data_IF_507819362650
#
_entry.id   IF_507819362650
#
_cell.length_a   1.000
_cell.length_b   1.000
_cell.length_c   1.000
_cell.angle_alpha   90.00
_cell.angle_beta   90.00
_cell.angle_gamma   90.00
#
_symmetry.space_group_name_H-M   'P 1'
#
loop_
_entity.id
_entity.type
_entity.pdbx_description
1 polymer ?
#
# COMPACT_ATOMS: atom_id res chain seq x y z
N UNK A 1 -15.31 8.67 32.96
CA UNK A 1 -14.85 8.79 31.67
C UNK A 1 -14.33 9.55 30.92
N UNK A 2 -13.34 8.65 30.19
CA UNK A 2 -13.08 8.23 28.60
C UNK A 2 -13.33 9.58 27.70
N UNK A 3 -12.42 10.51 27.51
CA UNK A 3 -12.44 10.77 26.15
C UNK A 3 -10.62 11.57 25.97
N UNK A 4 -10.10 10.21 25.54
CA UNK A 4 -8.65 10.15 24.84
C UNK A 4 -8.61 9.39 23.36
N UNK A 5 -9.73 9.93 22.92
CA UNK A 5 -9.88 9.31 21.19
C UNK A 5 -9.79 10.49 20.47
N UNK A 6 -8.98 10.82 19.31
CA UNK A 6 -9.17 11.66 18.14
C UNK A 6 -7.99 12.31 18.28
N UNK A 7 -6.41 11.70 18.72
CA UNK A 7 -5.22 12.19 18.03
C UNK A 7 -4.38 11.07 17.10
N UNK A 8 -5.01 10.81 16.23
CA UNK A 8 -5.08 9.71 15.54
C UNK A 8 -5.10 10.24 13.71
N UNK A 9 -5.02 11.62 13.25
CA UNK A 9 -5.06 12.12 12.10
C UNK A 9 -3.98 12.31 11.48
N UNK A 10 -3.75 11.61 10.71
CA UNK A 10 -3.00 11.44 9.23
C UNK A 10 -1.30 11.45 9.89
N UNK A 11 -0.82 10.45 10.27
CA UNK A 11 0.62 9.56 9.62
C UNK A 11 -0.19 8.17 9.19
N UNK A 12 -0.94 8.20 8.14
CA UNK A 12 -1.36 7.44 7.18
C UNK A 12 0.16 7.14 6.61
N UNK A 13 0.97 6.33 7.00
CA UNK A 13 2.24 6.54 6.44
C UNK A 13 2.36 5.38 5.26
N UNK A 14 2.39 6.10 4.44
CA UNK A 14 3.31 5.89 3.02
C UNK A 14 3.98 4.57 3.47
N UNK A 15 3.35 3.78 3.61
CA UNK A 15 3.86 2.07 3.18
C UNK A 15 3.49 1.49 1.85
N UNK A 16 4.41 1.65 1.27
CA UNK A 16 4.33 0.86 0.34
C UNK A 16 3.14 -0.45 0.20
N UNK A 17 1.94 -0.10 0.06
CA UNK A 17 1.08 -1.09 -0.22
C UNK A 17 1.45 -2.56 -0.89
N UNK A 18 1.96 -3.23 -0.55
CA UNK A 18 2.11 -4.44 -1.53
C UNK A 18 0.71 -5.47 -0.97
N UNK A 19 -0.31 -5.23 -2.38
CA UNK A 19 -1.48 -5.67 -2.26
C UNK A 19 -1.95 -6.78 -3.25
N UNK A 20 -2.27 -7.65 -2.78
CA UNK A 20 -2.66 -9.37 -3.42
C UNK A 20 -4.18 -8.94 -3.63
N UNK A 21 -4.33 -8.74 -4.82
CA UNK A 21 -5.90 -8.50 -5.53
C UNK A 21 -6.76 -10.31 -5.83
N UNK A 22 -7.86 -9.43 -5.00
CA UNK A 22 -8.51 -11.14 -4.83
C UNK A 22 -9.60 -11.38 -6.10
N UNK A 23 -10.04 -10.10 -6.31
CA UNK A 23 -10.93 -10.12 -7.47
C UNK A 23 -10.66 -8.53 -8.56
N UNK A 24 -11.61 -8.65 -10.19
CA UNK A 24 -11.66 -7.90 -10.80
C UNK A 24 -12.13 -6.62 -10.24
N UNK A 25 -13.45 -6.79 -9.35
CA UNK A 25 -13.95 -5.62 -8.46
C UNK A 25 -12.81 -4.66 -7.97
N UNK A 26 -12.05 -5.33 -7.18
CA UNK A 26 -11.25 -5.10 -5.92
C UNK A 26 -10.36 -4.28 -6.84
N UNK A 27 -9.73 -4.73 -8.47
CA UNK A 27 -8.87 -4.12 -8.82
C UNK A 27 -8.98 -2.70 -9.81
N UNK A 28 -10.17 -3.18 -9.99
CA UNK A 28 -10.97 -1.34 -10.73
C UNK A 28 -11.16 -0.59 -9.49
N UNK A 29 -11.28 -1.08 -8.74
CA UNK A 29 -11.89 -0.40 -7.24
C UNK A 29 -10.44 0.90 -6.96
N UNK A 30 -9.35 -0.13 -7.02
CA UNK A 30 -7.82 0.12 -6.66
C UNK A 30 -7.42 0.81 -7.70
N UNK A 31 -7.20 0.85 -9.10
CA UNK A 31 -6.86 1.87 -9.50
C UNK A 31 -7.74 2.55 -9.78
N UNK A 32 -8.89 2.47 -9.98
CA UNK A 32 -9.63 4.22 -9.43
C UNK A 32 -9.41 5.27 -9.11
N UNK A 33 -8.81 6.39 -10.15
CA UNK A 33 -8.43 7.91 -10.03
C UNK A 33 -9.21 8.36 -8.38
N UNK A 34 -9.06 7.87 -7.19
CA UNK A 34 -9.30 8.81 -6.12
C UNK A 34 -9.15 10.14 -6.26
N UNK A 35 -10.23 10.92 -6.30
CA UNK A 35 -10.13 12.24 -5.96
C UNK A 35 -9.36 13.24 -5.56
N UNK A 36 -8.46 12.26 -4.60
CA UNK A 36 -7.36 12.49 -3.84
C UNK A 36 -6.16 12.23 -3.98
N UNK A 37 -6.36 11.62 -4.62
CA UNK A 37 -4.59 11.13 -5.27
C UNK A 37 -4.44 11.06 -7.11
N UNK A 38 -4.26 12.31 -7.44
CA UNK A 38 -3.98 12.79 -8.82
C UNK A 38 -2.85 11.55 -9.62
N UNK A 39 -2.27 11.33 -8.53
CA UNK A 39 -0.56 11.19 -8.84
C UNK A 39 -0.50 9.29 -8.19
N UNK A 40 -1.65 8.54 -8.94
CA UNK A 40 -1.58 6.79 -8.51
C UNK A 40 -0.42 6.75 -9.46
N UNK A 41 0.45 6.37 -8.95
CA UNK A 41 1.55 4.99 -9.39
C UNK A 41 1.68 3.88 -9.22
N UNK A 42 1.22 2.54 -10.22
CA UNK A 42 0.99 1.72 -9.30
C UNK A 42 1.83 0.39 -10.27
N UNK A 43 2.61 -0.65 -10.22
CA UNK A 43 3.07 -1.76 -10.43
C UNK A 43 2.07 -2.96 -10.29
N UNK A 44 1.50 -3.64 -11.33
CA UNK A 44 0.90 -4.65 -10.96
C UNK A 44 1.42 -5.61 -12.39
N UNK A 45 1.63 -7.00 -11.00
CA UNK A 45 2.27 -8.31 -11.12
C UNK A 45 0.93 -9.07 -12.17
N UNK A 46 0.80 -9.30 -13.14
CA UNK A 46 -0.03 -10.59 -13.63
C UNK A 46 0.26 -11.81 -13.50
N UNK A 47 -0.08 -12.60 -13.00
CA UNK A 47 0.39 -14.00 -13.09
C UNK A 47 -0.49 -14.83 -13.00
N UNK A 48 -0.28 -16.26 -13.70
CA UNK A 48 -1.36 -17.28 -13.46
C UNK A 48 -0.80 -18.42 -13.18
N UNK A 49 -1.49 -18.95 -12.17
CA UNK A 49 -1.08 -19.96 -10.98
C UNK A 49 -0.98 -21.52 -11.48
N UNK A 50 -2.37 -21.16 -12.78
CA UNK A 50 -2.85 -22.69 -13.37
C UNK A 50 -2.24 -22.94 -14.95
N UNK A 51 -1.50 -21.45 -14.96
CA UNK A 51 -0.49 -21.87 -16.68
C UNK A 51 0.13 -23.06 -16.29
N UNK A 52 0.40 -23.82 -17.20
CA UNK A 52 0.93 -25.14 -17.48
C UNK A 52 0.37 -26.39 -16.86
N UNK A 53 -1.28 -25.99 -15.85
CA UNK A 53 -1.42 -27.48 -15.40
C UNK A 53 -2.07 -28.59 -16.27
N UNK A 54 -1.34 -29.00 -15.82
CA UNK A 54 -1.69 -30.81 -17.04
C UNK A 54 -2.78 -31.36 -17.13
N UNK A 55 -3.29 -31.19 -18.74
CA UNK A 55 -4.59 -32.18 -18.89
C UNK A 55 -4.34 -33.91 -18.38
N UNK A 56 -5.74 -34.25 -17.82
CA UNK A 56 -5.78 -35.02 -17.10
C UNK A 56 -5.77 -36.55 -18.50
N UNK A 57 -5.55 -36.21 -20.01
CA UNK A 57 -6.15 -36.87 -20.77
C UNK A 57 -4.61 -37.60 -20.99
N UNK A 58 -3.21 -36.88 -20.68
CA UNK A 58 -2.37 -37.24 -21.34
C UNK A 58 -1.38 -38.45 -20.89
N UNK A 59 -1.22 -38.92 -21.41
CA UNK A 59 -0.20 -40.32 -21.62
C UNK A 59 0.61 -40.24 -20.57
N UNK A 60 1.09 -41.27 -19.83
CA UNK A 60 1.95 -41.19 -18.54
C UNK A 60 3.28 -40.33 -18.63
N UNK A 61 3.89 -40.66 -19.69
CA UNK A 61 5.05 -39.91 -19.79
C UNK A 61 4.85 -38.78 -20.29
N UNK A 62 4.26 -38.20 -21.02
CA UNK A 62 3.89 -36.85 -21.27
C UNK A 62 3.02 -35.90 -20.01
N UNK A 63 2.61 -36.52 -19.10
CA UNK A 63 2.27 -36.13 -17.95
C UNK A 63 3.49 -35.89 -17.23
N UNK A 64 4.21 -36.44 -16.89
CA UNK A 64 5.63 -36.21 -16.49
C UNK A 64 6.22 -34.89 -16.82
N UNK A 65 6.36 -35.51 -18.26
CA UNK A 65 6.83 -33.88 -18.48
C UNK A 65 6.32 -32.26 -18.13
N UNK A 66 5.14 -32.67 -18.41
CA UNK A 66 3.99 -31.13 -18.50
C UNK A 66 3.73 -30.74 -16.45
N UNK A 67 4.13 -32.07 -15.76
CA UNK A 67 4.16 -31.66 -14.46
C UNK A 67 5.56 -31.08 -13.73
N UNK A 68 6.79 -31.59 -14.54
CA UNK A 68 8.12 -31.05 -14.26
C UNK A 68 8.18 -29.67 -14.92
N UNK A 69 7.57 -28.89 -15.90
CA UNK A 69 7.36 -28.15 -16.66
C UNK A 69 6.47 -27.18 -15.70
N UNK A 70 5.23 -27.87 -14.95
CA UNK A 70 4.38 -26.75 -14.36
C UNK A 70 5.23 -26.09 -13.04
N UNK A 71 5.92 -27.21 -12.40
CA UNK A 71 6.64 -27.30 -11.17
C UNK A 71 8.06 -25.91 -11.21
N UNK A 72 8.11 -25.85 -12.83
CA UNK A 72 9.24 -24.81 -12.83
C UNK A 72 8.72 -24.21 -13.14
N UNK A 73 7.79 -23.49 -13.97
CA UNK A 73 6.56 -22.47 -13.93
C UNK A 73 6.10 -21.71 -12.16
N UNK A 74 5.78 -23.25 -11.27
CA UNK A 74 5.45 -22.23 -10.09
C UNK A 74 6.61 -21.99 -9.24
N UNK A 75 7.68 -22.49 -9.16
CA UNK A 75 8.97 -22.15 -8.55
C UNK A 75 8.87 -20.86 -9.47
N UNK A 76 9.21 -20.13 -10.57
CA UNK A 76 9.56 -19.18 -10.97
C UNK A 76 8.79 -17.90 -10.69
N UNK A 77 6.94 -18.12 -11.01
CA UNK A 77 6.40 -16.87 -10.38
C UNK A 77 6.78 -16.97 -8.75
N UNK A 78 6.62 -18.26 -8.13
CA UNK A 78 7.08 -17.48 -6.85
C UNK A 78 8.32 -17.13 -6.09
N UNK A 79 9.52 -17.48 -6.89
CA UNK A 79 10.38 -16.79 -6.74
C UNK A 79 10.22 -15.02 -7.32
N UNK A 80 9.62 -14.79 -7.83
CA UNK A 80 9.35 -13.37 -8.81
C UNK A 80 8.40 -12.97 -7.98
N UNK A 81 7.71 -13.15 -7.34
CA UNK A 81 6.80 -12.28 -5.65
C UNK A 81 7.26 -12.13 -5.04
N UNK A 82 8.18 -12.82 -4.41
CA UNK A 82 9.17 -12.94 -3.53
C UNK A 82 10.19 -11.47 -3.53
N UNK A 83 10.55 -11.36 -5.02
CA UNK A 83 11.53 -10.27 -5.42
C UNK A 83 10.55 -8.67 -5.36
N UNK A 84 9.37 -9.15 -6.02
CA UNK A 84 8.51 -7.76 -6.25
C UNK A 84 8.15 -7.60 -4.97
N UNK A 85 7.53 -8.42 -3.83
CA UNK A 85 7.87 -8.29 -2.20
C UNK A 85 8.40 -7.44 -1.81
N UNK A 86 9.62 -7.93 -2.33
CA UNK A 86 11.53 -7.37 -1.52
C UNK A 86 11.35 -5.51 -2.09
N UNK A 87 11.20 -5.13 -3.51
CA UNK A 87 10.86 -3.94 -4.37
C UNK A 87 10.15 -3.36 -3.62
N UNK A 88 8.92 -3.72 -3.18
CA UNK A 88 7.90 -2.86 -2.61
C UNK A 88 8.33 -2.01 -1.14
N UNK A 89 9.31 -2.97 -0.65
CA UNK A 89 9.80 -2.30 0.51
C UNK A 89 10.65 -0.73 -0.07
N UNK A 90 11.47 -0.66 -1.54
CA UNK A 90 12.23 0.57 -1.72
C UNK A 90 11.20 1.31 -2.37
N UNK A 91 9.71 1.16 -2.86
CA UNK A 91 9.17 2.22 -3.43
C UNK A 91 7.79 2.91 -2.35
N UNK A 92 7.67 3.38 -1.82
CA UNK A 92 6.96 4.00 -0.97
C UNK A 92 5.43 4.43 -1.56
N UNK A 93 5.97 5.29 -2.96
CA UNK A 93 4.99 5.98 -3.70
C UNK A 93 4.44 5.06 -4.47
N UNK A 94 4.70 4.46 -4.95
CA UNK A 94 4.44 3.34 -5.62
C UNK A 94 3.22 2.33 -5.14
N UNK A 95 2.61 2.18 -5.79
CA UNK A 95 1.92 0.57 -5.17
C UNK A 95 2.27 -0.38 -5.71
N UNK A 96 2.34 -1.50 -5.24
CA UNK A 96 2.69 -2.67 -6.09
C UNK A 96 1.57 -3.95 -5.67
N UNK A 97 1.12 -3.86 -6.87
CA UNK A 97 -0.13 -5.06 -7.07
C UNK A 97 0.16 -6.54 -7.70
N UNK A 98 -0.41 -7.61 -6.97
CA UNK A 98 -0.32 -9.08 -7.49
C UNK A 98 -1.53 -9.36 -7.84
N UNK A 99 -1.42 -10.08 -9.11
CA UNK A 99 -3.14 -10.31 -9.31
C UNK A 99 -3.18 -11.58 -9.97
N UNK A 100 -3.47 -12.66 -9.56
CA UNK A 100 -3.57 -14.18 -10.05
C UNK A 100 -4.95 -14.24 -10.99
N UNK A 101 -4.62 -14.15 -12.38
CA UNK A 101 -5.57 -14.22 -13.28
C UNK A 101 -5.77 -15.17 -13.90
N UNK A 102 -5.20 -16.36 -13.08
CA UNK A 102 -6.07 -17.66 -13.42
C UNK A 102 -6.75 -18.07 -12.34
N UNK A 103 -7.42 -17.19 -11.01
CA UNK A 103 -8.57 -16.86 -10.75
C UNK A 103 -9.42 -16.50 -11.60
N UNK A 104 -10.61 -17.56 -11.09
CA UNK A 104 -11.97 -16.79 -11.50
C UNK A 104 -12.77 -15.65 -11.58
N UNK A 105 -12.17 -15.34 -10.51
CA UNK A 105 -12.50 -13.89 -10.59
C UNK A 105 -11.85 -12.29 -10.80
N UNK A 106 -10.67 -13.23 -11.98
CA UNK A 106 -9.74 -12.06 -12.25
C UNK A 106 -9.81 -12.39 -13.54
N UNK A 107 -10.34 -13.66 -14.27
CA UNK A 107 -9.98 -14.00 -15.54
C UNK A 107 -10.42 -12.81 -16.64
N UNK A 108 -11.08 -12.26 -15.95
CA UNK A 108 -11.38 -10.80 -16.56
C UNK A 108 -10.55 -10.18 -17.05
N UNK A 109 -9.36 -9.78 -16.32
CA UNK A 109 -8.16 -9.06 -16.56
C UNK A 109 -7.30 -9.70 -17.42
N UNK A 110 -7.49 -10.61 -17.73
CA UNK A 110 -6.30 -11.10 -18.65
C UNK A 110 -6.52 -10.43 -20.21
N UNK A 111 -8.10 -10.68 -20.49
CA UNK A 111 -8.76 -10.45 -21.68
C UNK A 111 -8.53 -9.15 -21.59
N UNK A 112 -9.00 -8.28 -20.58
CA UNK A 112 -9.06 -6.56 -20.72
C UNK A 112 -8.02 -6.26 -20.91
N UNK A 113 -6.45 -6.84 -20.18
CA UNK A 113 -5.19 -6.31 -20.54
C UNK A 113 -4.46 -7.12 -21.87
N UNK A 114 -4.87 -7.51 -22.32
CA UNK A 114 -4.42 -8.63 -23.30
C UNK A 114 -2.77 -9.23 -22.12
N UNK A 115 -2.87 -9.86 -21.85
CA UNK A 115 -2.03 -10.88 -21.20
C UNK A 115 -1.78 -11.96 -21.57
N UNK A 116 -0.83 -12.37 -22.37
CA UNK A 116 -0.26 -13.23 -23.14
C UNK A 116 0.66 -13.98 -22.63
N UNK A 117 1.65 -13.85 -21.55
CA UNK A 117 2.80 -14.68 -21.14
C UNK A 117 2.87 -14.15 -19.73
N UNK A 118 2.97 -14.95 -18.65
CA UNK A 118 2.81 -15.27 -17.61
C UNK A 118 4.90 -15.53 -17.00
N UNK A 119 5.26 -15.02 -15.55
CA UNK A 119 4.44 -13.38 -15.28
C UNK A 119 4.74 -12.20 -15.78
N UNK A 120 3.90 -11.34 -15.83
CA UNK A 120 4.26 -9.83 -16.86
C UNK A 120 3.97 -8.77 -15.25
N UNK A 121 4.88 -7.71 -15.40
CA UNK A 121 4.77 -6.88 -14.62
C UNK A 121 4.21 -5.31 -15.61
N UNK A 122 3.48 -5.04 -15.26
CA UNK A 122 2.97 -3.79 -16.26
C UNK A 122 2.73 -2.49 -15.56
N UNK A 123 2.90 -1.49 -15.69
CA UNK A 123 2.81 -0.30 -15.15
C UNK A 123 1.46 0.64 -15.33
N UNK A 124 0.93 1.51 -14.45
CA UNK A 124 -0.06 1.93 -14.39
C UNK A 124 -0.16 3.10 -13.62
N UNK A 125 -0.44 4.72 -13.86
CA UNK A 125 -0.67 6.05 -14.10
C UNK A 125 -2.03 6.19 -14.11
N UNK A 126 -2.97 6.74 -12.88
CA UNK A 126 -3.78 7.29 -13.25
C UNK A 126 -5.28 6.30 -13.54
N UNK A 127 -4.77 4.91 -13.04
CA UNK A 127 -5.81 4.16 -13.43
C UNK A 127 -5.37 3.40 -14.74
N UNK A 128 -4.55 3.80 -15.68
CA UNK A 128 -4.61 3.30 -16.78
C UNK A 128 -3.34 2.74 -16.75
N UNK A 129 -3.12 1.80 -17.96
CA UNK A 129 -1.96 1.58 -18.16
C UNK A 129 -0.93 2.12 -18.86
N UNK A 130 0.13 2.59 -18.50
CA UNK A 130 1.39 3.54 -19.20
C UNK A 130 1.34 2.80 -20.66
N UNK A 131 1.57 3.55 -21.31
CA UNK A 131 1.75 3.73 -23.17
C UNK A 131 2.95 4.58 -23.38
N UNK A 132 4.02 3.84 -23.69
CA UNK A 132 4.83 4.88 -24.31
C UNK A 132 5.16 4.21 -25.88
N UNK A 133 5.16 5.18 -26.61
CA UNK A 133 5.30 5.03 -28.24
C UNK A 133 4.32 4.15 -28.96
N UNK A 134 3.39 4.09 -28.14
CA UNK A 134 2.05 3.39 -28.45
C UNK A 134 2.36 2.09 -27.84
N UNK A 135 2.59 1.60 -27.29
CA UNK A 135 3.32 0.03 -26.57
C UNK A 135 2.96 0.11 -25.57
N UNK A 136 2.22 -0.83 -24.75
CA UNK A 136 1.92 -0.68 -23.04
C UNK A 136 3.61 -1.29 -22.45
N UNK A 137 3.81 -0.60 -21.61
CA UNK A 137 5.07 -0.54 -20.54
C UNK A 137 5.35 -1.97 -19.97
N UNK A 138 5.59 -2.97 -20.39
CA UNK A 138 5.75 -4.33 -19.45
C UNK A 138 6.69 -4.82 -19.43
N UNK A 139 7.54 -5.75 -18.44
CA UNK A 139 8.26 -6.51 -18.26
C UNK A 139 7.61 -7.97 -18.34
N UNK A 140 7.99 -8.85 -19.42
CA UNK A 140 7.58 -10.24 -19.35
C UNK A 140 9.14 -10.88 -19.17
N UNK A 141 8.33 -12.30 -18.83
CA UNK A 141 10.01 -13.11 -18.76
C UNK A 141 10.14 -13.77 -17.27
N UNK A 142 11.20 -14.19 -16.87
CA UNK A 142 12.23 -14.20 -15.78
C UNK A 142 12.81 -13.33 -15.25
N UNK A 143 12.76 -12.22 -14.72
CA UNK A 143 13.05 -11.35 -14.15
C UNK A 143 13.75 -11.23 -12.24
N UNK A 144 13.36 -12.60 -12.31
CA UNK A 144 14.39 -13.06 -10.67
C UNK A 144 16.02 -12.78 -11.19
N UNK A 145 16.65 -13.60 -12.25
CA UNK A 145 17.77 -13.62 -12.57
C UNK A 145 18.50 -12.07 -13.00
N UNK A 146 18.15 -11.48 -13.87
CA UNK A 146 18.77 -10.20 -14.12
C UNK A 146 18.75 -9.04 -13.12
N UNK A 147 20.22 -9.60 -12.27
CA UNK A 147 20.49 -8.06 -11.91
C UNK A 147 21.44 -7.36 -12.92
N UNK A 148 21.11 -6.47 -13.04
CA UNK A 148 21.61 -5.46 -13.96
C UNK A 148 22.03 -3.94 -13.14
N UNK A 149 23.43 -4.12 -13.35
CA UNK A 149 23.99 -3.11 -12.10
C UNK A 149 23.72 -3.31 -10.82
N UNK A 150 23.25 -4.22 -10.16
CA UNK A 150 23.36 -4.95 -8.99
C UNK A 150 21.84 -4.55 -8.53
N UNK A 151 21.32 -3.97 -9.01
CA UNK A 151 19.59 -3.58 -8.88
C UNK A 151 18.88 -5.02 -9.08
N UNK A 152 17.79 -5.17 -8.62
CA UNK A 152 16.62 -6.05 -8.99
C UNK A 152 16.29 -5.74 -10.25
N UNK A 153 15.75 -5.84 -11.83
CA UNK A 153 15.51 -5.66 -12.78
C UNK A 153 13.92 -5.14 -12.79
N UNK A 154 12.97 -5.30 -11.56
CA UNK A 154 11.81 -4.53 -10.95
C UNK A 154 12.05 -3.16 -10.73
N UNK A 155 13.33 -3.10 -9.66
CA UNK A 155 13.44 -1.93 -9.45
C UNK A 155 13.84 -0.93 -10.64
N UNK A 156 14.79 -1.31 -11.33
CA UNK A 156 15.23 -0.49 -12.55
C UNK A 156 14.29 -0.09 -13.05
N UNK A 157 13.55 -1.10 -13.67
CA UNK A 157 12.33 -1.05 -14.20
C UNK A 157 11.40 0.26 -13.75
N UNK A 158 11.00 -0.25 -12.51
CA UNK A 158 10.20 1.35 -12.32
C UNK A 158 10.93 2.30 -12.19
N UNK A 159 12.07 2.78 -11.96
CA UNK A 159 12.73 4.09 -11.78
C UNK A 159 12.86 4.53 -13.08
N UNK A 160 13.22 3.73 -14.19
CA UNK A 160 13.02 4.11 -15.83
C UNK A 160 11.79 4.90 -16.32
N UNK A 161 10.96 4.41 -15.86
CA UNK A 161 9.56 4.99 -16.31
C UNK A 161 9.03 6.02 -15.49
N UNK A 162 9.17 5.29 -13.76
CA UNK A 162 8.55 6.39 -12.90
C UNK A 162 9.42 7.42 -12.56
N UNK A 163 10.46 6.88 -12.45
CA UNK A 163 11.83 8.26 -11.51
C UNK A 163 11.39 9.29 -11.60
N UNK A 164 10.86 10.18 -12.80
CA UNK A 164 10.56 11.60 -12.77
C UNK A 164 9.25 11.93 -11.94
N UNK A 165 8.41 10.91 -11.94
CA UNK A 165 7.03 11.17 -11.27
C UNK A 165 7.05 10.84 -10.08
N UNK A 166 8.07 9.80 -9.49
CA UNK A 166 8.33 9.42 -7.89
C UNK A 166 8.99 11.03 -7.16
N UNK A 167 10.24 11.38 -8.10
CA UNK A 167 10.63 12.90 -7.57
C UNK A 167 10.03 13.60 -7.31
N UNK A 168 9.44 14.15 -8.40
CA UNK A 168 7.73 15.09 -8.29
C UNK A 168 7.35 14.91 -7.09
N UNK A 169 6.81 13.36 -6.68
CA UNK A 169 6.00 13.27 -5.84
C UNK A 169 6.63 13.65 -4.38
N UNK A 170 8.05 12.87 -4.33
CA UNK A 170 8.72 13.47 -3.28
C UNK A 170 9.06 14.88 -3.19
N UNK A 171 9.36 15.32 -3.61
CA UNK A 171 9.27 17.25 -3.86
C UNK A 171 8.16 17.62 -3.64
N UNK A 172 6.73 17.39 -3.73
CA UNK A 172 5.51 18.19 -3.41
C UNK A 172 5.59 17.39 -1.77
N UNK A 173 5.73 15.89 -1.33
CA UNK A 173 5.60 15.89 0.00
C UNK A 173 6.61 16.61 0.95
N UNK A 174 7.63 17.16 0.41
CA UNK A 174 8.59 17.62 1.63
C UNK A 174 8.11 19.14 1.11
N UNK A 175 7.80 19.62 -0.05
CA UNK A 175 6.93 21.06 0.26
C UNK A 175 5.60 21.39 1.35
N UNK A 176 4.90 20.22 1.56
CA UNK A 176 3.88 20.30 1.90
C UNK A 176 4.58 20.25 3.49
N UNK A 177 5.09 19.18 3.92
CA UNK A 177 5.59 18.99 5.31
C UNK A 177 6.07 20.42 5.64
N UNK A 178 6.87 20.71 4.83
CA UNK A 178 7.78 22.64 5.19
C UNK A 178 6.73 23.21 5.10
N UNK A 179 5.91 23.48 4.40
CA UNK A 179 4.70 24.54 5.09
C UNK A 179 3.75 24.06 6.16
N UNK A 180 3.27 23.14 6.69
CA UNK A 180 2.63 22.20 7.40
C UNK A 180 3.87 23.05 8.64
N UNK A 181 4.92 23.08 8.95
CA UNK A 181 5.76 23.13 9.65
C UNK A 181 5.61 24.93 10.11
N UNK A 182 6.04 25.29 8.87
CA UNK A 182 6.04 26.83 8.79
C UNK A 182 4.74 27.46 9.18
N UNK A 183 3.81 26.61 9.29
CA UNK A 183 2.42 27.07 10.13
C UNK A 183 2.08 26.85 11.25
N UNK A 184 2.67 25.82 11.48
CA UNK A 184 2.88 25.11 13.11
C UNK A 184 4.06 26.72 13.83
N UNK A 185 4.85 26.99 13.05
CA UNK A 185 5.77 27.72 13.36
C UNK A 185 5.11 29.07 13.66
N UNK A 186 4.73 29.58 12.86
CA UNK A 186 3.73 30.97 12.92
C UNK A 186 2.42 31.02 13.58
N UNK A 187 1.80 29.73 13.78
CA UNK A 187 0.97 29.45 14.60
C UNK A 187 1.03 30.55 16.23
N UNK A 188 0.42 31.59 16.51
CA UNK A 188 0.44 32.25 17.63
C UNK A 188 0.74 31.22 19.00
N UNK A 189 1.77 30.87 19.25
CA UNK A 189 1.96 30.43 20.85
C UNK A 189 1.04 30.18 21.69
N UNK A 190 -0.22 31.00 21.64
CA UNK A 190 -1.36 31.22 23.18
C UNK A 190 -1.74 30.02 23.15
N UNK A 191 -1.76 28.55 22.14
CA UNK A 191 -1.97 27.55 22.68
C UNK A 191 -1.19 26.40 23.44
N UNK A 192 0.13 26.87 23.49
CA UNK A 192 1.17 26.24 24.87
C UNK A 192 0.50 27.37 25.99
N UNK A 193 -0.44 28.27 26.27
CA UNK A 193 -0.87 28.84 27.80
C UNK A 193 -1.49 28.00 27.79
N UNK A 194 -1.88 26.65 28.51
CA UNK A 194 -2.42 26.24 29.57
C UNK A 194 -2.73 27.54 30.06
N UNK A 195 -4.21 27.70 30.69
CA UNK A 195 -4.31 28.36 31.91
C UNK A 195 -2.92 27.89 32.94
N UNK A 196 -2.28 29.41 33.10
CA UNK A 196 -1.60 29.26 34.34
C UNK A 196 -2.11 29.92 35.48
N UNK A 197 -3.23 29.06 35.34
CA UNK A 197 -4.22 29.08 36.86
C UNK A 197 -3.99 28.50 38.14
N UNK A 198 -3.14 28.83 39.26
CA UNK A 198 -3.07 27.71 39.88
C UNK A 198 -2.18 26.75 40.69
N UNK A 199 -0.62 27.53 40.11
CA UNK A 199 0.38 26.98 41.24
C UNK A 199 1.11 28.13 41.79
N UNK A 200 0.39 28.97 42.66
CA UNK A 200 1.26 30.14 43.42
C UNK A 200 0.93 29.30 44.75
N UNK A 201 2.00 28.67 45.36
CA UNK A 201 2.03 27.74 46.97
C UNK A 201 2.18 29.35 47.53
N UNK A 202 1.15 29.83 48.34
CA UNK A 202 1.14 30.89 49.24
C UNK A 202 -0.19 30.50 50.50
N UNK A 203 1.43 30.42 51.40
CA UNK A 203 0.41 29.97 52.44
C UNK A 203 -0.59 30.71 53.11
N UNK A 204 -1.48 29.74 54.33
CA UNK A 204 -2.13 30.54 55.17
C UNK A 204 -3.10 30.47 55.24
N UNK A 205 -4.61 29.94 55.97
CA UNK A 205 -4.59 29.35 57.52
C UNK A 205 -5.50 28.71 57.50
N UNK A 206 -6.00 27.19 58.26
CA UNK A 206 -6.54 26.57 58.86
C UNK A 206 -7.85 27.50 59.48
N UNK A 207 -9.52 26.43 59.64
CA UNK A 207 -9.70 26.05 60.57
C UNK A 207 -10.89 25.08 60.77
N UNK A 208 -10.85 24.64 62.02
CA UNK A 208 -11.95 23.08 62.50
C UNK A 208 -13.47 23.61 62.16
N UNK A 209 -14.18 22.34 61.59
CA UNK A 209 -15.45 21.86 61.80
C UNK A 209 -15.96 20.54 61.40
N UNK A 210 -15.72 19.62 61.69
CA UNK A 210 -16.64 18.67 62.72
C UNK A 210 -18.37 18.51 61.84
N UNK A 211 -18.58 17.23 61.99
CA UNK A 211 -20.17 16.82 62.13
C UNK A 211 -20.25 15.66 61.02
N UNK A 212 -20.18 14.12 61.35
CA UNK A 212 -21.50 13.70 62.01
C UNK A 212 -22.62 13.90 60.81
N UNK A 213 -23.28 12.06 60.64
CA UNK A 213 -24.81 12.12 60.18
C UNK A 213 -24.39 11.48 59.04
N UNK A 214 -24.78 10.19 58.60
CA UNK A 214 -26.05 9.21 59.02
C UNK A 214 -27.08 9.96 59.12
N UNK A 215 -27.83 8.86 58.07
CA UNK A 215 -29.08 9.37 57.75
C UNK A 215 -29.74 10.14 56.51
N UNK A 216 -30.54 9.05 55.49
CA UNK A 216 -31.59 7.93 55.90
C UNK A 216 -32.11 7.54 54.67
N UNK A 217 -32.59 6.56 54.81
CA UNK A 217 -33.66 6.14 54.19
C UNK A 217 -35.14 6.89 53.31
N UNK A 218 -35.96 6.61 52.39
CA UNK A 218 -37.18 7.15 52.18
C UNK A 218 -36.87 8.47 51.30
N UNK A 219 -37.79 7.99 50.13
CA UNK A 219 -39.20 7.16 49.92
C UNK A 219 -39.62 8.46 48.74
N UNK A 220 -40.54 7.79 47.49
CA UNK A 220 -41.48 8.38 46.76
C UNK A 220 -40.62 8.82 45.55
N UNK A 221 -40.99 8.11 44.36
CA UNK A 221 -42.50 8.54 43.64
C UNK A 221 -42.67 6.77 42.72
#
# INVERSE_FOLDING_TARGET
MKRLICLLVLIGGLHAKYEKIRSASAFYKYLEPSVKDQLTLAAVLFYDKNEGKVPKDLGKEQRKLAQEHHREIAKNIKAQKRAFEHTARAFKEVDLLSVDVGDRNNIQLRDAYQISYYPTLRLFKKGEPLVVDGKNVELKGDFSQGMIFEEPAISQFIRTYFGKDIDALIKAQAQAQWELEKRRASAPKYYNYGPYWGWGWGWGYPYYGYGWGYGGWRGCC
#
